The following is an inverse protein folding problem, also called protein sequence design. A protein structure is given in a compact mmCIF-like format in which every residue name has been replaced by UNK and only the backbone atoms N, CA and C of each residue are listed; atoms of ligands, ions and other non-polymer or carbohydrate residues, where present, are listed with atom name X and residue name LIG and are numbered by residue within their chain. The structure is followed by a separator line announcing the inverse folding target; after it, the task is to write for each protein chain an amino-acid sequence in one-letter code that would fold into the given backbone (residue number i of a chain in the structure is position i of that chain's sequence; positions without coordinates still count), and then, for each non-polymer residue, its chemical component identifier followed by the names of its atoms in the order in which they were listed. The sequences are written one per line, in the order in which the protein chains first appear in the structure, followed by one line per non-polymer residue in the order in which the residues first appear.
data_IF_427216210464
#
_entry.id   IF_427216210464
#
_cell.length_a   1.000
_cell.length_b   1.000
_cell.length_c   1.000
_cell.angle_alpha   90.00
_cell.angle_beta   90.00
_cell.angle_gamma   90.00
#
_symmetry.space_group_name_H-M   'P 1'
#
loop_
_entity.id
_entity.type
_entity.pdbx_description
1 polymer ?
#
# COMPACT_ATOMS: atom_id res chain seq x y z
N UNK A 1 -6.30 10.78 -8.58
CA UNK A 1 -4.81 11.08 -7.65
C UNK A 1 -4.22 10.06 -6.96
N UNK A 2 -5.14 9.12 -6.19
CA UNK A 2 -5.13 8.32 -5.48
C UNK A 2 -5.09 6.81 -6.18
N UNK A 3 -4.99 6.35 -7.76
CA UNK A 3 -5.01 5.48 -8.32
C UNK A 3 -3.19 5.72 -8.64
N UNK A 4 -2.82 6.55 -9.11
CA UNK A 4 -1.49 7.33 -9.61
C UNK A 4 -0.50 6.80 -8.56
N UNK A 5 -0.86 6.80 -6.77
CA UNK A 5 -0.30 6.28 -6.10
C UNK A 5 -0.35 4.99 -5.94
N UNK A 6 -0.91 4.01 -6.18
CA UNK A 6 -1.37 2.69 -6.10
C UNK A 6 -0.30 1.88 -7.44
N UNK A 7 -0.34 2.87 -8.47
CA UNK A 7 0.61 2.39 -9.85
C UNK A 7 1.50 2.18 -9.16
N UNK A 8 2.25 3.33 -8.81
CA UNK A 8 3.20 4.17 -7.98
C UNK A 8 3.77 2.60 -7.11
N UNK A 9 3.16 1.68 -6.27
CA UNK A 9 3.65 1.21 -5.46
C UNK A 9 4.23 -0.62 -6.72
N UNK A 10 2.86 -0.40 -7.70
CA UNK A 10 3.45 -1.62 -8.76
C UNK A 10 4.68 -1.52 -9.62
N UNK A 11 5.01 -0.58 -9.86
CA UNK A 11 6.10 -0.47 -10.60
C UNK A 11 6.94 -0.30 -9.22
N UNK A 12 6.94 0.49 -8.36
CA UNK A 12 8.25 0.16 -7.41
C UNK A 12 8.29 -1.49 -7.09
N UNK A 13 8.06 -2.34 -6.98
CA UNK A 13 8.06 -3.35 -6.14
C UNK A 13 8.62 -4.02 -6.89
N UNK A 14 8.86 -3.65 -8.69
CA UNK A 14 10.26 -4.38 -9.56
C UNK A 14 11.46 -4.62 -9.02
N UNK A 15 11.33 -2.97 -8.20
CA UNK A 15 12.99 -2.27 -8.30
C UNK A 15 13.30 -2.38 -6.56
N UNK A 16 12.26 -2.10 -5.23
CA UNK A 16 12.46 -1.99 -4.42
C UNK A 16 11.07 -3.03 -3.40
N UNK A 17 11.02 -4.26 -3.38
CA UNK A 17 10.27 -4.76 -2.91
C UNK A 17 10.07 -4.54 -1.28
N UNK A 18 10.97 -3.91 -0.43
CA UNK A 18 10.66 -4.37 0.65
C UNK A 18 10.16 -2.87 1.54
N UNK A 19 10.87 -1.76 0.37
CA UNK A 19 10.26 -0.68 1.01
C UNK A 19 9.00 -0.21 0.36
N UNK A 20 8.62 -0.99 -0.86
CA UNK A 20 7.74 -1.03 -1.08
C UNK A 20 6.63 -1.49 -0.62
N UNK A 21 6.81 -2.64 -0.16
CA UNK A 21 5.69 -3.35 1.46
C UNK A 21 5.57 -2.38 2.26
N UNK A 22 6.35 -1.69 2.87
CA UNK A 22 6.61 -0.70 4.40
C UNK A 22 5.62 0.31 3.40
N UNK A 23 5.75 1.01 2.47
CA UNK A 23 4.83 2.00 1.84
C UNK A 23 3.47 1.89 1.71
N UNK A 24 3.32 0.15 0.90
CA UNK A 24 1.98 -0.49 1.15
C UNK A 24 1.16 0.18 2.55
N UNK A 25 2.47 -0.55 3.34
CA UNK A 25 1.76 -0.43 4.72
C UNK A 25 1.06 0.77 5.38
N UNK A 26 2.11 1.97 5.29
CA UNK A 26 1.48 3.29 4.87
C UNK A 26 0.43 3.74 4.34
N UNK A 27 0.41 2.79 3.35
CA UNK A 27 -1.32 3.25 2.70
C UNK A 27 -2.40 2.95 3.11
N UNK A 28 -2.19 1.94 3.66
CA UNK A 28 -3.05 0.89 4.41
C UNK A 28 -3.64 1.48 6.31
N UNK A 29 -3.02 1.91 6.50
CA UNK A 29 -2.96 2.94 7.43
C UNK A 29 -3.84 4.21 7.64
N UNK A 30 -3.48 4.88 6.42
CA UNK A 30 -4.25 5.92 5.48
C UNK A 30 -6.12 5.67 5.67
N UNK A 31 -6.18 4.37 5.47
CA UNK A 31 -7.46 4.02 5.47
C UNK A 31 -8.03 3.46 6.95
N UNK A 32 -7.62 4.02 8.06
CA UNK A 32 -7.88 3.64 9.04
C UNK A 32 -8.20 4.51 9.77
N UNK A 33 -9.11 5.13 10.69
CA UNK A 33 -9.33 5.51 11.37
C UNK A 33 -8.48 5.52 13.06
N UNK A 34 -7.99 4.58 12.93
CA UNK A 34 -6.57 4.24 14.24
C UNK A 34 -5.89 3.56 13.63
N UNK A 35 -4.57 4.44 12.76
CA UNK A 35 -3.79 3.76 12.94
C UNK A 35 -2.64 3.40 13.25
N UNK A 36 -2.28 1.94 13.17
CA UNK A 36 -1.08 1.45 14.00
C UNK A 36 0.61 1.79 13.38
N UNK A 37 0.67 2.72 12.30
CA UNK A 37 1.85 2.61 11.86
C UNK A 37 1.50 4.20 11.23
N UNK A 38 2.84 5.23 11.10
CA UNK A 38 2.37 6.34 10.32
C UNK A 38 1.86 6.32 8.77
N UNK A 39 1.02 6.90 8.36
CA UNK A 39 0.50 7.12 7.25
C UNK A 39 1.07 8.15 6.59
N UNK A 40 0.98 7.82 5.70
CA UNK A 40 1.15 8.82 4.52
C UNK A 40 0.67 9.80 3.81
N UNK A 41 1.22 10.95 4.35
CA UNK A 41 -0.06 12.45 4.77
C UNK A 41 -0.39 12.81 3.47
N UNK A 42 0.48 12.31 2.13
CA UNK A 42 0.21 12.56 0.72
C UNK A 42 -1.08 11.62 -0.26
N UNK A 43 -0.57 10.50 0.44
CA UNK A 43 -1.93 9.33 0.28
C UNK A 43 -3.00 9.95 0.98
N UNK A 44 -2.95 9.79 2.39
CA UNK A 44 -4.02 10.37 3.39
C UNK A 44 -4.89 11.64 2.66
N UNK A 45 -4.22 12.93 2.46
CA UNK A 45 -4.81 13.88 1.70
C UNK A 45 -5.60 13.46 0.75
N UNK A 46 -5.22 12.90 -0.22
CA UNK A 46 -5.47 12.18 -1.78
C UNK A 46 -7.16 11.74 -1.57
N UNK A 47 -6.87 10.84 -0.21
CA UNK A 47 -7.52 9.57 0.18
C UNK A 47 -8.82 10.19 0.78
N UNK A 48 -8.95 11.72 1.51
CA UNK A 48 -10.06 11.96 2.31
C UNK A 48 -10.39 12.64 1.35
N UNK A 49 -10.33 13.28 0.14
CA UNK A 49 -11.15 13.91 -1.43
C UNK A 49 -11.29 13.00 -2.05
N UNK A 50 -11.65 11.35 -1.80
CA UNK A 50 -12.71 10.60 -2.11
C UNK A 50 -14.11 10.45 -1.57
N UNK A 51 -14.97 9.86 -2.57
CA UNK A 51 -16.17 9.52 -1.56
C UNK A 51 -16.10 7.91 -0.47
N UNK A 52 -16.84 8.15 -0.11
CA UNK A 52 -16.69 6.57 1.07
C UNK A 52 -16.97 5.99 0.33
N UNK A 53 -17.25 5.40 -0.53
CA UNK A 53 -17.41 4.01 -1.16
C UNK A 53 -16.29 3.87 -1.99
N UNK A 54 -15.71 4.81 -2.25
CA UNK A 54 -13.81 4.82 -3.32
C UNK A 54 -13.16 4.23 -2.16
N UNK A 55 -13.34 4.91 -1.05
CA UNK A 55 -12.35 4.76 0.33
C UNK A 55 -12.37 3.20 0.79
N UNK A 56 -13.66 2.91 0.83
CA UNK A 56 -13.24 0.92 1.08
C UNK A 56 -13.00 0.17 0.00
N UNK A 57 -12.82 0.81 -1.47
CA UNK A 57 -13.06 0.07 -2.72
C UNK A 57 -11.49 0.22 -2.58
N UNK A 58 -10.54 1.40 -2.32
CA UNK A 58 -9.55 1.61 -2.49
C UNK A 58 -8.56 0.60 -1.19
N UNK A 59 -8.92 0.25 0.31
CA UNK A 59 -8.59 -0.13 0.97
C UNK A 59 -8.71 -1.41 0.74
N UNK A 60 -9.76 -2.09 0.60
CA UNK A 60 -9.92 -3.26 0.00
C UNK A 60 -8.97 -3.88 -1.54
N UNK A 61 -8.19 -2.84 -2.01
CA UNK A 61 -7.18 -2.68 -3.51
C UNK A 61 -6.05 -2.86 -2.86
N UNK A 62 -5.86 -2.11 -1.69
CA UNK A 62 -4.54 -1.69 -0.96
C UNK A 62 -4.02 -2.84 -0.33
N UNK A 63 -5.29 -3.49 0.38
CA UNK A 63 -5.08 -5.61 0.63
C UNK A 63 -4.57 -6.14 0.49
N UNK A 64 -5.37 -6.54 -0.95
CA UNK A 64 -4.79 -7.46 -1.64
C UNK A 64 -3.38 -7.39 -2.48
N UNK A 65 -3.13 -5.91 -2.62
CA UNK A 65 -1.62 -5.73 -3.16
C UNK A 65 -0.81 -5.99 -1.81
N UNK A 66 -0.77 -5.20 -0.76
CA UNK A 66 0.29 -5.82 0.12
C UNK A 66 0.31 -7.39 0.65
N UNK A 67 -0.88 -8.21 0.39
CA UNK A 67 -0.76 -9.46 0.37
C UNK A 67 0.09 -10.28 -0.86
N UNK A 68 -0.30 -9.68 -2.23
CA UNK A 68 0.56 -10.16 -2.66
C UNK A 68 2.23 -9.84 -2.93
N UNK A 69 2.58 -8.40 -2.15
CA UNK A 69 3.84 -7.86 -2.25
C UNK A 69 4.31 -8.73 -1.11
N UNK A 70 3.57 -9.16 -0.59
CA UNK A 70 4.33 -9.85 1.29
C UNK A 70 4.85 -11.11 0.96
N UNK A 71 3.81 -12.05 0.57
CA UNK A 71 3.98 -13.27 -0.80
C UNK A 71 5.29 -13.62 -1.60
N UNK A 72 5.59 -12.81 -2.35
CA UNK A 72 6.46 -12.37 -3.02
C UNK A 72 8.09 -11.73 -2.44
N UNK A 73 7.72 -10.83 -1.45
CA UNK A 73 9.00 -10.46 -0.43
C UNK A 73 9.66 -11.66 0.45
N UNK A 74 8.50 -12.23 0.95
CA UNK A 74 8.74 -13.73 1.68
C UNK A 74 9.37 -14.99 0.67
N UNK A 75 9.32 -15.01 -0.65
CA UNK A 75 9.48 -16.13 -1.60
C UNK A 75 10.85 -15.50 -1.78
N UNK A 76 10.90 -13.90 -1.65
CA UNK A 76 12.70 -13.53 -2.38
C UNK A 76 13.73 -13.93 -1.28
N UNK A 77 13.16 -13.80 0.15
CA UNK A 77 13.83 -13.90 1.00
C UNK A 77 14.46 -15.40 1.31
N UNK A 78 13.80 -16.55 0.99
CA UNK A 78 13.73 -18.18 0.98
C UNK A 78 15.05 -17.95 -0.05
N UNK A 79 14.97 -17.65 -1.34
CA UNK A 79 16.06 -18.18 -2.25
C UNK A 79 17.44 -17.48 -1.84
N UNK A 80 17.90 -16.60 -0.51
CA UNK A 80 19.28 -16.38 -0.66
C UNK A 80 19.93 -16.92 0.91
N UNK A 81 19.32 -17.78 1.23
CA UNK A 81 20.00 -19.07 2.48
C UNK A 81 19.80 -20.35 1.71
#
# INVERSE_FOLDING_TARGET
QVNRFIDGLVVSFKTDPTNTRSKCRSFIAACSSQPEVPCDKAFESALLGCALDDQKKIKKRLHGLYTYIDQCAVVAQEIEE
#
